data_IF_405839051291
#
_entry.id   IF_405839051291
#
_cell.length_a   1.000
_cell.length_b   1.000
_cell.length_c   1.000
_cell.angle_alpha   90.00
_cell.angle_beta   90.00
_cell.angle_gamma   90.00
#
_symmetry.space_group_name_H-M   'P 1'
#
loop_
_entity.id
_entity.type
_entity.pdbx_description
1 polymer ?
#
# COMPACT_ATOMS: atom_id res chain seq x y z
N UNK A 1 13.57 -5.09 7.83
CA UNK A 1 12.40 -4.89 7.88
C UNK A 1 12.40 -3.86 8.84
N UNK A 2 12.03 -2.35 8.17
CA UNK A 2 12.03 -1.27 9.22
C UNK A 2 10.49 -0.87 8.97
N UNK A 3 9.57 -0.52 10.09
CA UNK A 3 8.24 -0.37 10.40
C UNK A 3 8.19 0.90 11.11
N UNK A 4 8.18 2.55 10.64
CA UNK A 4 8.10 3.56 11.64
C UNK A 4 6.72 3.74 11.83
N UNK A 5 7.03 4.21 13.10
CA UNK A 5 5.06 5.17 13.88
C UNK A 5 5.14 6.21 13.00
N UNK A 6 3.68 6.25 11.98
CA UNK A 6 3.61 7.54 11.30
C UNK A 6 2.87 8.12 12.40
N UNK A 7 2.20 7.78 13.46
CA UNK A 7 1.06 8.07 14.24
C UNK A 7 1.87 8.81 15.48
N UNK A 8 3.03 8.52 15.78
CA UNK A 8 3.71 8.85 16.93
C UNK A 8 3.31 8.43 18.29
N UNK A 9 2.82 7.07 19.14
CA UNK A 9 2.60 6.84 19.87
C UNK A 9 0.96 7.05 19.59
N UNK A 10 0.21 7.48 18.77
CA UNK A 10 -1.16 6.94 18.93
C UNK A 10 -1.76 5.75 18.96
N UNK A 11 -2.59 5.16 19.00
CA UNK A 11 -3.18 3.83 18.85
C UNK A 11 -4.47 4.27 19.20
N UNK A 12 -5.42 4.42 17.83
CA UNK A 12 -6.80 4.78 17.72
C UNK A 12 -7.79 3.79 17.99
N UNK A 13 -9.13 3.36 18.45
CA UNK A 13 -9.48 2.14 19.40
C UNK A 13 -10.61 1.61 18.37
N UNK A 14 -10.61 2.33 16.94
CA UNK A 14 -11.43 1.97 15.85
C UNK A 14 -11.30 2.41 14.77
N UNK A 15 -11.49 1.62 13.52
CA UNK A 15 -11.22 2.41 11.89
C UNK A 15 -11.48 4.00 11.97
N UNK A 16 -12.93 4.45 12.68
CA UNK A 16 -13.39 5.87 12.42
C UNK A 16 -12.31 6.70 12.98
N UNK A 17 -11.74 6.15 14.62
CA UNK A 17 -10.93 6.97 15.13
C UNK A 17 -10.07 7.16 14.65
N UNK A 18 -9.28 6.20 13.67
CA UNK A 18 -7.86 6.15 12.49
C UNK A 18 -8.46 6.87 11.78
N UNK A 19 -9.39 7.04 10.72
CA UNK A 19 -9.81 7.96 10.12
C UNK A 19 -9.63 9.43 10.14
N UNK A 20 -10.81 9.67 11.53
CA UNK A 20 -10.54 10.89 12.13
C UNK A 20 -8.98 11.65 12.48
N UNK A 21 -8.11 10.25 13.42
CA UNK A 21 -6.57 10.84 13.39
C UNK A 21 -5.73 10.88 11.88
N UNK A 22 -5.85 10.33 10.71
CA UNK A 22 -5.63 10.20 9.61
C UNK A 22 -6.24 11.93 9.19
N UNK A 23 -7.34 12.39 9.10
CA UNK A 23 -7.66 13.29 7.92
C UNK A 23 -6.99 14.50 9.09
N UNK A 24 -6.54 14.63 10.56
CA UNK A 24 -6.05 15.57 11.18
C UNK A 24 -4.29 15.97 10.70
N UNK A 25 -3.89 14.47 10.71
CA UNK A 25 -2.45 14.57 9.89
C UNK A 25 -1.98 15.51 8.65
N UNK A 26 -1.07 16.74 8.77
CA UNK A 26 -1.35 17.75 7.89
C UNK A 26 0.31 16.99 6.64
N UNK A 27 0.14 16.67 5.16
CA UNK A 27 0.96 16.37 4.90
C UNK A 27 1.89 16.36 4.95
N UNK A 28 3.01 17.60 5.17
CA UNK A 28 3.87 18.05 5.94
C UNK A 28 4.69 17.17 7.22
N UNK A 29 3.89 16.79 7.71
CA UNK A 29 3.66 16.35 9.29
C UNK A 29 4.26 14.46 8.74
N UNK A 30 3.90 14.07 8.22
CA UNK A 30 3.42 12.96 7.27
C UNK A 30 4.87 12.52 6.50
N UNK A 31 5.22 13.75 5.77
CA UNK A 31 6.45 13.98 4.63
C UNK A 31 7.54 13.96 6.05
N UNK A 32 7.27 14.91 7.11
CA UNK A 32 8.78 14.68 7.99
C UNK A 32 8.78 13.23 8.73
N UNK A 33 7.78 13.19 9.06
CA UNK A 33 8.05 11.83 9.83
C UNK A 33 8.56 10.10 8.57
N UNK A 34 7.84 10.16 7.56
CA UNK A 34 8.82 9.40 6.68
C UNK A 34 9.90 9.53 6.23
N UNK A 35 10.35 10.39 5.85
CA UNK A 35 12.01 11.30 5.99
C UNK A 35 12.81 11.09 6.99
N UNK A 36 12.33 10.98 8.18
CA UNK A 36 12.75 10.39 9.47
C UNK A 36 13.00 8.75 9.40
N UNK A 37 12.22 8.16 8.70
CA UNK A 37 11.99 6.91 9.20
C UNK A 37 12.84 6.07 7.89
N UNK A 38 13.57 7.16 7.23
CA UNK A 38 13.70 6.46 5.64
C UNK A 38 15.83 7.25 6.34
N UNK A 39 15.92 7.95 7.21
CA UNK A 39 17.14 8.56 7.38
C UNK A 39 18.65 7.41 7.78
N UNK A 40 19.51 6.97 7.07
CA UNK A 40 19.96 6.12 6.92
C UNK A 40 19.99 4.72 6.46
N UNK A 41 18.64 4.75 5.94
CA UNK A 41 18.53 3.51 5.21
C UNK A 41 18.80 3.67 3.60
N UNK A 42 19.39 2.63 2.95
CA UNK A 42 19.57 2.68 1.85
C UNK A 42 18.55 2.62 0.20
N UNK A 43 19.05 3.15 -0.79
CA UNK A 43 18.64 3.53 -1.77
C UNK A 43 17.23 2.31 -2.05
N UNK A 44 17.89 1.40 -2.08
CA UNK A 44 17.06 -0.04 -3.24
C UNK A 44 16.50 -0.90 -2.04
N UNK A 45 15.37 0.07 -1.20
CA UNK A 45 14.11 -0.49 -0.96
C UNK A 45 12.67 -1.46 -1.87
N UNK A 46 12.24 -2.24 -1.14
CA UNK A 46 10.62 -2.47 -1.23
C UNK A 46 10.02 -1.62 -0.19
N UNK A 47 8.78 -1.04 -1.03
CA UNK A 47 7.98 -0.29 -0.39
C UNK A 47 6.46 -1.10 0.48
N UNK A 48 6.48 -1.68 1.36
CA UNK A 48 5.30 -2.35 1.52
C UNK A 48 4.30 -1.54 2.66
N UNK A 49 2.63 -1.33 2.57
CA UNK A 49 2.24 -0.72 2.96
C UNK A 49 0.56 -1.24 3.13
N UNK A 50 -0.09 -1.05 4.21
CA UNK A 50 -1.94 -1.22 4.16
C UNK A 50 -2.79 -0.21 4.40
N UNK A 51 -3.86 -0.19 3.80
CA UNK A 51 -4.65 0.99 4.16
C UNK A 51 -4.08 2.28 3.40
N UNK A 52 -4.18 3.32 4.38
CA UNK A 52 -3.34 4.38 4.77
C UNK A 52 -1.44 3.95 4.07
N UNK A 53 -1.15 3.65 5.14
CA UNK A 53 0.49 2.61 4.67
C UNK A 53 0.90 2.45 2.97
N UNK A 54 -0.28 2.02 2.39
CA UNK A 54 -0.35 1.63 1.27
C UNK A 54 -0.26 3.13 0.25
N UNK A 55 -0.68 3.99 0.92
CA UNK A 55 -0.77 5.40 0.10
C UNK A 55 0.59 5.92 0.37
N UNK A 56 1.33 5.64 1.54
CA UNK A 56 2.38 6.22 1.74
C UNK A 56 3.70 5.37 1.01
N UNK A 57 4.14 3.98 0.69
CA UNK A 57 4.20 3.37 0.47
C UNK A 57 4.50 3.57 -1.37
N UNK A 58 3.12 3.71 -1.47
CA UNK A 58 2.99 4.13 -3.20
C UNK A 58 3.81 5.73 -3.58
N UNK A 59 3.57 6.45 -2.43
CA UNK A 59 4.66 7.79 -2.85
C UNK A 59 5.85 7.48 -2.97
N UNK A 60 6.43 6.75 -1.71
CA UNK A 60 7.85 6.87 -1.54
C UNK A 60 8.17 5.84 -2.91
N UNK A 61 7.15 4.36 -3.38
CA UNK A 61 8.16 3.87 -4.68
C UNK A 61 7.85 4.39 -5.76
N UNK A 62 7.10 5.81 -5.81
CA UNK A 62 6.90 6.51 -7.01
C UNK A 62 7.96 7.61 -6.79
N UNK A 63 8.54 8.32 -6.33
CA UNK A 63 8.85 9.79 -5.52
C UNK A 63 10.43 9.11 -5.31
N UNK A 64 11.05 8.22 -4.71
CA UNK A 64 12.10 8.17 -4.35
C UNK A 64 12.81 7.18 -5.58
N UNK A 65 14.12 7.89 -5.27
CA UNK A 65 14.88 7.11 -7.21
C UNK A 65 15.68 6.19 -5.97
N UNK A 66 15.88 5.04 -6.52
CA UNK A 66 16.24 3.46 -6.44
C UNK A 66 15.72 2.27 -5.68
N UNK A 67 13.94 2.67 -5.46
CA UNK A 67 13.22 1.72 -5.50
C UNK A 67 13.31 0.51 -6.35
N UNK A 68 12.75 -0.28 -5.30
CA UNK A 68 12.94 -1.84 -6.51
C UNK A 68 11.52 -2.75 -6.39
N UNK A 69 10.38 -2.06 -5.69
CA UNK A 69 9.57 -2.80 -5.71
C UNK A 69 8.20 -1.64 -4.84
N UNK A 70 7.16 -2.75 -4.62
CA UNK A 70 6.05 -2.18 -4.42
C UNK A 70 5.13 -2.87 -3.41
N UNK A 71 4.64 -2.97 -2.40
CA UNK A 71 3.76 -4.18 -2.21
C UNK A 71 2.92 -3.22 -1.56
N UNK A 72 1.36 -3.11 -1.73
CA UNK A 72 0.59 -2.13 -1.41
C UNK A 72 -1.07 -3.21 -1.20
N UNK A 73 -1.22 -3.37 0.05
CA UNK A 73 -2.09 -3.74 0.43
C UNK A 73 -3.16 -3.10 0.84
N UNK A 74 -4.45 -3.23 0.74
CA UNK A 74 -5.97 -3.21 0.63
C UNK A 74 -5.98 -1.24 -0.04
N UNK A 75 -4.95 -0.87 -0.65
CA UNK A 75 -5.17 0.36 -1.56
C UNK A 75 -4.80 0.72 -2.16
N UNK A 76 -4.77 1.69 -3.63
CA UNK A 76 -3.88 1.99 -4.06
C UNK A 76 -4.43 3.62 -4.87
N UNK A 77 -3.11 4.22 -4.91
CA UNK A 77 -3.85 5.74 -5.39
C UNK A 77 -3.62 5.84 -7.06
N UNK A 78 -4.74 6.47 -7.29
CA UNK A 78 -4.91 6.42 -8.85
C UNK A 78 -3.70 7.29 -9.68
N UNK A 79 -2.82 7.29 -10.50
CA UNK A 79 -2.34 7.62 -11.62
C UNK A 79 -2.73 9.03 -12.18
N UNK A 80 -4.22 8.96 -12.38
CA UNK A 80 -4.77 9.97 -13.22
C UNK A 80 -5.52 11.32 -11.67
N UNK A 81 -5.14 10.76 -10.65
CA UNK A 81 -6.03 11.85 -9.37
C UNK A 81 -5.29 12.81 -9.37
N UNK A 82 -5.52 14.08 -9.01
CA UNK A 82 -5.42 15.68 -9.04
C UNK A 82 -4.43 15.38 -8.14
N UNK A 83 -4.16 14.34 -6.75
CA UNK A 83 -3.33 14.48 -5.74
C UNK A 83 -2.59 13.28 -6.03
N UNK A 84 -2.45 12.19 -7.00
CA UNK A 84 -1.38 11.64 -7.64
C UNK A 84 0.07 11.91 -7.40
N UNK A 85 0.90 10.95 -7.08
CA UNK A 85 2.33 11.11 -6.92
C UNK A 85 3.32 11.00 -8.24
N UNK A 86 2.41 11.44 -9.15
CA UNK A 86 3.60 11.41 -10.94
C UNK A 86 2.71 10.02 -11.07
N UNK A 87 3.87 9.75 -12.25
CA UNK A 87 3.78 8.25 -12.92
C UNK A 87 4.00 7.00 -12.36
N UNK A 88 4.07 6.27 -12.59
CA UNK A 88 4.50 4.92 -12.48
C UNK A 88 5.94 4.70 -12.61
N UNK A 89 7.42 4.80 -12.04
CA UNK A 89 8.09 4.57 -12.56
C UNK A 89 8.74 3.04 -12.84
N UNK A 90 9.45 3.45 -14.38
CA UNK A 90 9.64 2.64 -15.15
C UNK A 90 10.55 1.31 -14.47
N UNK A 91 9.94 0.11 -14.93
CA UNK A 91 10.89 -1.26 -14.30
C UNK A 91 10.05 -1.46 -13.00
N UNK A 92 9.51 -0.10 -12.28
CA UNK A 92 9.45 -0.86 -10.85
C UNK A 92 8.47 -2.35 -10.72
N UNK A 93 8.68 -2.96 -10.26
CA UNK A 93 7.64 -4.19 -10.10
C UNK A 93 6.77 -3.82 -8.85
N UNK A 94 5.03 -3.94 -8.95
CA UNK A 94 4.37 -3.79 -7.55
C UNK A 94 3.35 -5.15 -7.42
N UNK A 95 2.73 -5.80 -6.28
CA UNK A 95 1.81 -5.88 -6.00
C UNK A 95 0.49 -5.05 -5.40
N UNK A 96 -0.57 -5.21 -6.34
CA UNK A 96 -1.59 -4.60 -5.47
C UNK A 96 -3.06 -6.17 -4.55
N UNK A 97 -3.23 -5.60 -3.73
CA UNK A 97 -3.62 -7.46 -2.83
C UNK A 97 -5.46 -6.31 -2.40
N UNK A 98 -6.53 -6.51 -2.37
CA UNK A 98 -7.48 -6.63 -1.75
C UNK A 98 -8.61 -7.02 -2.09
N UNK A 99 -9.81 -7.24 -0.93
CA UNK A 99 -10.67 -7.86 -1.09
C UNK A 99 -11.84 -7.37 -2.00
N UNK A 100 -12.73 -8.06 -2.84
CA UNK A 100 -13.17 -7.63 -4.57
C UNK A 100 -14.68 -6.75 -3.80
N UNK A 101 -14.96 -6.55 -2.70
CA UNK A 101 -16.54 -5.62 -2.12
C UNK A 101 -15.88 -4.65 -0.90
N UNK A 102 -14.87 -4.79 -0.71
CA UNK A 102 -13.97 -3.83 0.56
C UNK A 102 -14.59 -2.22 -0.11
N UNK A 103 -14.96 -2.22 0.87
CA UNK A 103 -16.03 -0.31 0.84
C UNK A 103 -14.97 0.48 0.41
N UNK A 104 -13.76 0.55 0.88
CA UNK A 104 -12.43 1.32 0.55
C UNK A 104 -11.70 1.02 -0.67
N UNK A 105 -11.37 -0.12 -0.58
CA UNK A 105 -10.64 -0.29 -1.65
C UNK A 105 -11.18 -0.63 -3.09
N UNK A 106 -12.49 -1.73 -3.15
CA UNK A 106 -13.32 -1.39 -4.68
C UNK A 106 -14.17 -0.39 -4.40
N UNK A 107 -14.92 -0.28 -3.28
CA UNK A 107 -15.88 0.83 -3.10
C UNK A 107 -15.40 2.24 -3.67
N UNK A 108 -13.91 2.39 -3.45
CA UNK A 108 -13.93 4.23 -3.97
C UNK A 108 -13.39 3.90 -4.88
N UNK A 109 -12.67 2.74 -5.42
CA UNK A 109 -12.24 3.13 -6.79
C UNK A 109 -10.77 2.92 -6.87
N UNK A 110 -9.66 2.12 -5.66
CA UNK A 110 -8.30 1.77 -6.15
C UNK A 110 -8.46 -0.03 -6.51
N UNK A 111 -9.19 -0.22 -6.32
CA UNK A 111 -9.09 -1.57 -7.14
C UNK A 111 -8.89 -1.34 -9.19
N UNK A 112 -10.19 -0.31 -9.60
CA UNK A 112 -10.34 -0.17 -10.86
C UNK A 112 -8.98 0.86 -11.37
N UNK A 113 -8.36 1.65 -10.45
CA UNK A 113 -7.27 2.56 -10.77
C UNK A 113 -5.75 1.83 -10.56
N UNK A 114 -5.58 0.60 -9.95
CA UNK A 114 -4.87 -0.52 -9.79
C UNK A 114 -4.70 -1.41 -11.37
N UNK A 115 -5.95 -1.50 -11.77
CA UNK A 115 -6.03 -2.71 -12.88
C UNK A 115 -5.90 -1.95 -14.02
N UNK A 116 -6.20 -0.29 -14.02
CA UNK A 116 -5.67 0.74 -14.91
C UNK A 116 -4.08 0.75 -15.10
N UNK A 117 -3.85 0.68 -13.54
CA UNK A 117 -1.97 0.31 -13.48
C UNK A 117 -1.27 -0.92 -14.81
N UNK A 118 -1.85 -1.91 -14.32
CA UNK A 118 -1.39 -3.05 -15.23
C UNK A 118 -1.95 -2.95 -16.68
N UNK A 119 -2.86 -2.11 -17.02
CA UNK A 119 -2.71 -2.17 -18.54
C UNK A 119 -1.69 -0.95 -18.91
N UNK A 120 -1.38 0.34 -18.14
CA UNK A 120 -0.40 0.89 -18.53
C UNK A 120 1.35 0.54 -18.45
N UNK A 121 1.72 -0.18 -17.60
CA UNK A 121 2.99 -0.86 -17.01
C UNK A 121 2.98 -2.32 -17.48
N UNK A 122 1.55 -3.13 -17.97
CA UNK A 122 1.65 -4.67 -18.77
C UNK A 122 2.42 -5.70 -17.00
N UNK A 123 1.06 -6.70 -17.34
CA UNK A 123 1.41 -7.56 -16.08
C UNK A 123 2.64 -7.90 -15.84
N UNK A 124 3.71 -7.92 -15.95
CA UNK A 124 5.04 -8.47 -16.14
C UNK A 124 5.58 -7.62 -14.92
N UNK A 125 5.09 -6.59 -14.78
CA UNK A 125 5.57 -5.16 -13.89
C UNK A 125 4.54 -5.11 -12.75
N UNK A 126 3.16 -5.08 -13.17
CA UNK A 126 2.22 -5.00 -12.09
C UNK A 126 0.88 -6.04 -11.78
N UNK A 127 1.02 -6.60 -10.88
CA UNK A 127 0.13 -7.66 -10.65
C UNK A 127 -0.88 -7.00 -9.76
N UNK A 128 -2.60 -7.89 -9.89
CA UNK A 128 -3.28 -7.37 -8.49
C UNK A 128 -4.25 -8.65 -8.82
N UNK A 129 -4.12 -8.68 -7.19
CA UNK A 129 -5.02 -10.03 -6.37
C UNK A 129 -5.91 -9.36 -5.66
N UNK A 130 -6.81 -9.74 -6.19
CA UNK A 130 -8.47 -9.58 -5.36
C UNK A 130 -9.01 -11.05 -5.20
N UNK A 131 -9.31 -10.87 -3.84
CA UNK A 131 -9.66 -11.78 -2.71
C UNK A 131 -11.14 -11.36 -2.70
N UNK A 132 -12.29 -13.13 -2.79
CA UNK A 132 -13.23 -13.00 -2.21
C UNK A 132 -13.86 -12.57 -0.87
N UNK A 133 -14.39 -11.39 -0.93
CA UNK A 133 -14.78 -10.99 0.81
C UNK A 133 -15.33 -9.43 0.31
N UNK A 134 -15.64 -9.11 1.44
CA UNK A 134 -16.20 -7.52 1.54
C UNK A 134 -15.81 -6.54 2.87
N UNK A 135 -14.57 -7.55 3.69
CA UNK A 135 -13.62 -6.63 4.22
C UNK A 135 -12.58 -5.59 4.27
N UNK A 136 -12.34 -4.57 4.95
CA UNK A 136 -11.35 -3.82 4.43
C UNK A 136 -10.52 -4.86 6.07
N UNK A 137 -8.72 -4.25 6.12
CA UNK A 137 -7.92 -4.95 6.67
C UNK A 137 -8.15 -6.42 7.04
N UNK A 138 -8.28 -7.28 6.08
CA UNK A 138 -8.69 -8.41 6.46
C UNK A 138 -7.72 -9.54 6.75
N UNK A 139 -6.51 -8.47 6.45
CA UNK A 139 -4.75 -9.30 6.57
C UNK A 139 -4.55 -9.13 8.19
N UNK A 140 -5.31 -8.25 9.01
CA UNK A 140 -4.76 -7.77 10.32
C UNK A 140 -5.69 -9.12 11.40
N UNK A 141 -4.94 -10.16 12.22
CA UNK A 141 -5.33 -10.85 12.58
C UNK A 141 -5.73 -10.23 13.94
N UNK A 142 -5.29 -9.21 14.07
CA UNK A 142 -5.83 -8.94 15.25
C UNK A 142 -7.80 -7.82 15.15
N UNK A 143 -8.32 -8.47 14.44
CA UNK A 143 -9.65 -7.71 13.74
C UNK A 143 -10.66 -8.54 13.35
N UNK A 144 -12.33 -8.33 13.72
CA UNK A 144 -12.75 -9.46 13.56
C UNK A 144 -13.11 -10.10 11.77
N UNK A 145 -12.11 -9.01 11.12
CA UNK A 145 -12.36 -8.75 9.42
C UNK A 145 -11.56 -9.76 9.03
N UNK A 146 -10.58 -10.09 10.07
CA UNK A 146 -9.09 -11.28 9.60
C UNK A 146 -10.00 -12.42 8.45
N UNK A 147 -9.59 -12.71 7.69
CA UNK A 147 -9.54 -13.69 6.55
C UNK A 147 -8.36 -14.26 6.67
N UNK A 148 -7.85 -15.79 7.48
CA UNK A 148 -6.34 -16.33 7.42
C UNK A 148 -6.33 -16.88 6.17
N UNK A 149 -7.56 -17.46 5.50
CA UNK A 149 -7.41 -18.05 3.69
C UNK A 149 -6.22 -17.07 3.25
N UNK A 150 -7.39 -16.08 2.55
CA UNK A 150 -7.05 -14.95 2.22
C UNK A 150 -4.96 -14.12 2.50
N UNK A 151 -5.29 -14.19 3.48
CA UNK A 151 -3.79 -13.74 4.14
C UNK A 151 -2.86 -14.61 4.08
N UNK A 152 -3.05 -15.59 3.86
CA UNK A 152 -2.09 -16.83 3.56
C UNK A 152 -1.56 -16.87 2.28
N UNK A 153 -2.76 -16.72 1.42
CA UNK A 153 -2.09 -16.28 -0.37
C UNK A 153 -1.72 -14.54 -0.34
N UNK A 154 -2.00 -13.99 0.02
CA UNK A 154 -1.34 -12.49 0.09
C UNK A 154 0.56 -13.07 0.61
N UNK A 155 0.45 -13.33 1.56
CA UNK A 155 1.90 -14.02 1.98
C UNK A 155 2.80 -14.54 1.22
N UNK A 156 2.25 -15.64 0.53
CA UNK A 156 2.56 -16.58 -0.16
C UNK A 156 3.55 -15.80 -1.72
N UNK A 157 2.27 -14.28 -2.00
CA UNK A 157 2.50 -13.59 -3.50
C UNK A 157 3.53 -12.64 -3.13
N UNK A 158 3.54 -12.33 -2.00
CA UNK A 158 4.67 -11.16 -1.26
C UNK A 158 5.85 -11.64 -1.48
N UNK A 159 6.41 -12.55 -0.96
CA UNK A 159 7.38 -13.39 -0.80
C UNK A 159 7.71 -14.16 -2.60
N UNK A 160 6.85 -14.55 -3.34
CA UNK A 160 7.09 -14.62 -4.59
C UNK A 160 7.90 -13.10 -5.27
N UNK A 161 7.13 -12.18 -4.76
CA UNK A 161 7.72 -11.23 -5.66
C UNK A 161 9.17 -10.67 -4.98
N UNK A 162 8.93 -10.40 -3.86
CA UNK A 162 10.61 -10.46 -3.25
C UNK A 162 11.83 -11.31 -3.49
N UNK A 163 11.02 -13.03 -3.74
CA UNK A 163 12.22 -13.43 -4.41
C UNK A 163 12.97 -13.07 -5.71
N UNK A 164 11.52 -12.28 -6.30
CA UNK A 164 11.98 -12.21 -7.47
C UNK A 164 13.00 -10.67 -8.09
N UNK A 165 13.10 -9.84 -7.31
CA UNK A 165 13.22 -8.71 -6.87
C UNK A 165 15.11 -8.70 -6.64
N UNK A 166 15.21 -9.20 -5.61
CA UNK A 166 16.32 -9.67 -5.02
C UNK A 166 16.65 -11.12 -3.88
#
# INVERSE_FOLDING_TARGET
MHVPDLFDGALPESIEAGLALMAGLADHVVAERTARALDGLPADLVYAGFSWGGSIAQRLAQTRPGARGALLYESFVSLSAEWSFGPWPAGLPVQVHGMARDPFFAGEGDLDAARELVAVVGPELAEVFVYDGDAHLFTDASLPSSDPVATALVLERSLELLARIG
#
